data_IF_906587134970
#
_entry.id   IF_906587134970
#
_cell.length_a   1.000
_cell.length_b   1.000
_cell.length_c   1.000
_cell.angle_alpha   90.00
_cell.angle_beta   90.00
_cell.angle_gamma   90.00
#
_symmetry.space_group_name_H-M   'P 1'
#
loop_
_entity.id
_entity.type
_entity.pdbx_description
1 polymer ?
#
# COMPACT_ATOMS: atom_id res chain seq x y z
N UNK A 1 -27.84 16.22 -15.62
CA UNK A 1 -27.09 14.85 -15.16
C UNK A 1 -26.85 14.53 -14.40
N UNK A 2 -27.95 13.34 -13.62
CA UNK A 2 -27.51 12.79 -12.32
C UNK A 2 -26.46 11.77 -12.61
N UNK A 3 -25.50 11.71 -11.27
CA UNK A 3 -24.26 10.70 -11.63
C UNK A 3 -24.22 9.94 -10.17
N UNK A 4 -24.47 8.49 -9.87
CA UNK A 4 -23.60 8.19 -9.02
C UNK A 4 -22.44 8.15 -8.66
N UNK A 5 -21.79 8.46 -7.59
CA UNK A 5 -20.12 8.52 -7.61
C UNK A 5 -19.75 8.58 -6.22
N UNK A 6 -18.27 8.40 -5.76
CA UNK A 6 -17.97 8.18 -4.52
C UNK A 6 -17.30 9.40 -4.50
N UNK A 7 -17.95 10.18 -2.89
CA UNK A 7 -17.13 11.12 -2.29
C UNK A 7 -16.56 10.73 -1.44
N UNK A 8 -15.66 11.52 -1.44
CA UNK A 8 -14.27 11.18 -0.32
C UNK A 8 -14.14 11.83 1.03
N UNK A 9 -14.29 11.52 1.84
CA UNK A 9 -14.20 11.52 3.27
C UNK A 9 -13.20 10.94 3.91
N UNK A 10 -13.32 11.78 5.34
CA UNK A 10 -12.06 11.31 6.28
C UNK A 10 -10.66 11.56 5.84
N UNK A 11 -9.94 11.38 6.90
CA UNK A 11 -8.34 12.07 6.99
C UNK A 11 -7.37 11.49 5.47
N UNK A 12 -6.19 12.21 5.63
CA UNK A 12 -5.65 11.96 4.46
C UNK A 12 -5.19 10.20 3.88
N UNK A 13 -4.49 9.88 5.29
CA UNK A 13 -3.60 8.51 5.35
C UNK A 13 -4.82 7.89 5.50
N UNK A 14 -6.56 7.98 5.98
CA UNK A 14 -7.38 6.95 6.37
C UNK A 14 -8.55 7.50 5.64
N UNK A 15 -8.54 7.32 4.43
CA UNK A 15 -9.98 7.98 3.80
C UNK A 15 -11.15 7.17 3.93
N UNK A 16 -12.03 7.44 3.79
CA UNK A 16 -13.39 6.44 3.64
C UNK A 16 -14.37 7.26 2.73
N UNK A 17 -14.98 6.78 1.71
CA UNK A 17 -15.77 7.27 0.79
C UNK A 17 -17.60 7.08 1.37
N UNK A 18 -18.64 8.17 1.02
CA UNK A 18 -19.87 7.88 0.69
C UNK A 18 -20.36 7.82 -1.02
N UNK A 19 -20.90 6.78 -1.14
CA UNK A 19 -21.81 6.56 -1.94
C UNK A 19 -22.67 7.83 -2.32
N UNK A 20 -22.83 8.19 -3.02
CA UNK A 20 -23.63 9.92 -3.52
C UNK A 20 -23.99 9.79 -4.71
N UNK A 21 -25.10 10.36 -4.71
CA UNK A 21 -26.28 10.53 -6.23
C UNK A 21 -26.07 12.58 -6.02
N UNK A 22 -25.41 12.54 -6.92
CA UNK A 22 -25.47 14.06 -7.56
C UNK A 22 -25.03 14.45 -8.70
N UNK A 23 -25.48 16.33 -9.37
CA UNK A 23 -25.32 16.34 -10.35
C UNK A 23 -24.02 16.40 -10.96
N UNK A 24 -23.71 15.66 -12.00
CA UNK A 24 -22.10 15.37 -12.91
C UNK A 24 -21.39 17.64 -12.88
N UNK A 25 -22.11 18.18 -12.53
CA UNK A 25 -21.63 19.62 -12.50
C UNK A 25 -20.81 20.10 -11.71
N UNK A 26 -21.63 19.05 -10.27
CA UNK A 26 -21.17 19.50 -9.18
C UNK A 26 -19.73 19.21 -8.62
N UNK A 27 -18.63 19.70 -7.52
CA UNK A 27 -17.04 19.20 -7.43
C UNK A 27 -17.67 17.92 -7.13
N UNK A 28 -16.87 16.62 -6.43
CA UNK A 28 -16.93 15.67 -6.10
C UNK A 28 -17.61 14.92 -4.94
N UNK A 29 -16.96 15.74 -3.75
CA UNK A 29 -17.18 16.14 -2.61
C UNK A 29 -17.62 17.11 -1.99
N UNK A 30 -18.42 17.90 -3.07
CA UNK A 30 -19.27 18.86 -2.91
C UNK A 30 -21.05 18.63 -2.51
N UNK A 31 -22.22 19.70 -2.67
CA UNK A 31 -23.10 19.11 -2.45
C UNK A 31 -23.73 17.99 -3.40
N UNK A 32 -24.76 17.41 -2.85
CA UNK A 32 -25.31 15.80 -3.82
C UNK A 32 -26.74 16.00 -3.19
N UNK A 33 -27.61 15.47 -3.24
CA UNK A 33 -28.84 14.90 -3.67
C UNK A 33 -29.12 14.15 -2.68
N UNK A 34 -28.88 13.04 -2.92
CA UNK A 34 -29.14 11.71 -1.72
C UNK A 34 -27.63 10.89 -1.22
N UNK A 35 -27.31 9.86 -0.02
CA UNK A 35 -26.46 9.55 0.15
C UNK A 35 -26.95 8.14 0.27
N UNK A 36 -26.54 7.18 -0.66
CA UNK A 36 -26.51 5.63 -0.28
C UNK A 36 -25.85 4.62 0.26
N UNK A 37 -25.11 5.04 0.80
CA UNK A 37 -23.99 4.43 1.34
C UNK A 37 -23.08 4.70 2.16
N UNK A 38 -21.73 4.09 2.15
CA UNK A 38 -20.68 4.45 2.85
C UNK A 38 -19.50 3.14 2.38
N UNK A 39 -18.40 3.09 1.85
CA UNK A 39 -17.41 2.35 1.70
C UNK A 39 -15.67 2.99 2.23
N UNK A 40 -15.64 1.61 3.22
CA UNK A 40 -14.81 1.88 3.95
C UNK A 40 -13.32 1.21 3.29
N UNK A 41 -12.54 1.34 2.38
CA UNK A 41 -11.26 0.78 1.81
C UNK A 41 -10.25 -0.51 2.99
N UNK A 42 -10.07 0.90 4.17
CA UNK A 42 -9.12 0.63 4.77
C UNK A 42 -9.87 -0.49 6.22
N UNK A 43 -10.82 -0.90 6.28
CA UNK A 43 -11.53 -1.91 7.40
C UNK A 43 -10.49 -2.94 7.54
N UNK A 44 -10.81 -2.57 9.44
CA UNK A 44 -9.95 -4.02 9.60
C UNK A 44 -10.84 -4.61 10.82
N UNK A 45 -10.86 -5.82 10.62
CA UNK A 45 -11.44 -6.91 11.62
C UNK A 45 -13.06 -6.95 11.26
N UNK A 46 -13.57 -6.41 12.59
CA UNK A 46 -14.77 -6.12 12.89
C UNK A 46 -15.69 -4.91 12.59
N UNK A 47 -14.75 -3.85 11.76
CA UNK A 47 -15.19 -3.08 11.42
C UNK A 47 -16.14 -3.10 9.60
N UNK A 48 -17.22 -2.43 9.71
CA UNK A 48 -17.93 -2.58 8.64
C UNK A 48 -17.65 -1.87 7.75
N UNK A 49 -17.22 -2.56 6.20
CA UNK A 49 -16.37 -2.25 5.24
C UNK A 49 -17.03 -1.40 3.54
N UNK A 50 -18.47 -1.71 4.23
CA UNK A 50 -19.61 -0.94 3.04
C UNK A 50 -21.06 -1.55 3.56
N UNK A 51 -21.62 -0.64 3.57
CA UNK A 51 -23.29 -0.30 3.84
C UNK A 51 -23.77 0.40 2.25
N UNK A 52 -24.80 -0.23 1.83
CA UNK A 52 -25.21 0.51 0.61
C UNK A 52 -26.24 0.19 0.24
N UNK A 53 -27.78 0.88 0.03
CA UNK A 53 -28.50 0.58 -0.70
C UNK A 53 -28.92 0.10 -1.77
N UNK A 54 -28.93 -1.00 -1.97
CA UNK A 54 -28.99 -1.67 -3.64
C UNK A 54 -30.43 -1.11 -4.07
N UNK A 55 -31.48 -0.77 -2.95
CA UNK A 55 -32.76 -0.70 -3.38
C UNK A 55 -33.19 1.11 -3.87
N UNK A 56 -32.53 1.87 -3.33
CA UNK A 56 -32.20 3.18 -3.50
C UNK A 56 -31.47 3.56 -5.08
N UNK A 57 -30.55 2.61 -4.95
CA UNK A 57 -29.66 2.92 -6.58
C UNK A 57 -30.65 2.22 -7.48
N UNK A 58 -31.29 1.18 -7.21
CA UNK A 58 -32.49 1.10 -8.68
C UNK A 58 -33.13 2.15 -9.25
N UNK A 59 -33.52 2.61 -8.13
CA UNK A 59 -34.35 3.45 -8.03
C UNK A 59 -33.65 4.58 -8.95
N UNK A 60 -32.32 5.82 -8.57
CA UNK A 60 -31.96 6.29 -9.32
C UNK A 60 -31.28 5.79 -10.43
N UNK A 61 -31.10 4.35 -10.64
CA UNK A 61 -30.95 3.74 -12.71
C UNK A 61 -32.29 3.75 -13.32
N UNK A 62 -33.44 3.26 -12.68
CA UNK A 62 -34.77 3.56 -13.32
C UNK A 62 -34.33 5.18 -13.92
N UNK A 63 -34.35 6.20 -13.01
CA UNK A 63 -34.42 7.47 -13.71
C UNK A 63 -33.24 7.74 -14.25
N UNK A 64 -32.55 7.37 -15.03
CA UNK A 64 -31.90 7.45 -15.76
C UNK A 64 -30.12 7.93 -15.19
N UNK A 65 -30.04 7.75 -14.10
CA UNK A 65 -28.57 7.98 -13.62
C UNK A 65 -27.45 7.46 -13.70
N UNK A 66 -25.95 7.74 -13.93
CA UNK A 66 -25.27 7.01 -14.43
C UNK A 66 -24.26 7.04 -13.22
N UNK A 67 -23.79 5.73 -13.50
CA UNK A 67 -22.94 4.73 -12.41
C UNK A 67 -21.73 5.41 -12.75
N UNK A 68 -21.06 5.55 -11.69
CA UNK A 68 -18.95 5.36 -12.14
C UNK A 68 -19.07 4.21 -11.94
N UNK A 69 -17.51 3.74 -12.51
CA UNK A 69 -17.09 2.36 -12.86
C UNK A 69 -17.18 1.70 -10.94
N UNK A 70 -16.37 2.57 -10.21
CA UNK A 70 -16.45 2.12 -8.74
C UNK A 70 -17.63 2.33 -8.33
N UNK A 71 -18.29 2.59 -8.79
CA UNK A 71 -19.87 2.20 -7.90
C UNK A 71 -20.34 1.03 -8.33
N UNK A 72 -20.33 0.70 -9.92
CA UNK A 72 -20.83 -0.61 -10.54
C UNK A 72 -20.16 -2.00 -9.76
N UNK A 73 -18.81 -1.74 -9.72
CA UNK A 73 -18.70 -2.98 -8.92
C UNK A 73 -18.71 -3.05 -7.48
N UNK A 74 -18.99 -1.82 -6.46
CA UNK A 74 -19.44 -1.97 -5.24
C UNK A 74 -20.84 -2.40 -5.30
N UNK A 75 -21.59 -2.25 -6.51
CA UNK A 75 -22.98 -2.70 -6.55
C UNK A 75 -23.03 -4.08 -6.37
N UNK A 76 -21.67 -4.32 -7.24
CA UNK A 76 -22.02 -5.85 -7.58
C UNK A 76 -21.40 -6.39 -6.16
N UNK A 77 -20.72 -5.82 -5.94
CA UNK A 77 -20.07 -6.83 -4.33
C UNK A 77 -20.99 -6.80 -2.97
N UNK A 78 -22.20 -5.16 -3.00
CA UNK A 78 -23.41 -5.46 -2.92
C UNK A 78 -24.29 -6.42 -2.70
N UNK A 79 -24.83 -6.87 -4.19
CA UNK A 79 -25.36 -8.15 -4.59
C UNK A 79 -25.18 -9.42 -4.52
N UNK A 80 -23.96 -9.54 -3.99
CA UNK A 80 -23.43 -10.88 -3.32
C UNK A 80 -23.48 -10.98 -1.87
N UNK A 81 -23.64 -12.41 -1.72
CA UNK A 81 -23.75 -12.73 -0.19
C UNK A 81 -22.40 -12.59 0.66
N UNK A 82 -22.67 -12.29 1.73
CA UNK A 82 -21.42 -12.16 2.38
C UNK A 82 -20.17 -13.27 2.53
N UNK A 83 -20.39 -14.46 2.30
CA UNK A 83 -19.69 -15.85 2.00
C UNK A 83 -18.78 -15.53 0.47
N UNK A 84 -19.56 -15.28 -0.51
CA UNK A 84 -18.66 -15.18 -1.69
C UNK A 84 -18.21 -13.63 -2.00
N UNK A 85 -18.74 -13.04 -0.82
CA UNK A 85 -17.81 -11.34 -0.84
C UNK A 85 -16.50 -11.57 -0.42
N UNK A 86 -16.18 -12.37 0.84
CA UNK A 86 -15.20 -12.61 1.59
C UNK A 86 -14.82 -13.47 0.63
N UNK A 87 -14.69 -14.91 0.01
CA UNK A 87 -14.24 -15.69 -1.00
C UNK A 87 -13.27 -14.68 -1.73
N UNK A 88 -14.12 -13.60 -2.09
CA UNK A 88 -13.27 -12.92 -3.13
C UNK A 88 -12.56 -11.91 -3.03
N UNK A 89 -12.37 -11.44 -1.44
CA UNK A 89 -11.63 -10.39 -0.91
C UNK A 89 -10.28 -11.41 -0.66
N UNK A 90 -10.15 -12.82 -0.26
CA UNK A 90 -9.42 -13.51 -0.07
C UNK A 90 -8.47 -13.96 -1.39
N UNK A 91 -9.55 -14.12 -2.30
CA UNK A 91 -8.95 -14.52 -3.52
C UNK A 91 -8.14 -13.86 -4.06
N UNK A 92 -8.45 -12.43 -3.77
CA UNK A 92 -7.54 -10.77 -4.48
C UNK A 92 -6.58 -10.75 -3.73
N UNK A 93 -6.40 -10.95 -2.22
CA UNK A 93 -5.32 -10.98 -1.25
C UNK A 93 -3.93 -11.65 -1.75
N UNK A 94 -4.38 -13.12 -1.98
CA UNK A 94 -3.79 -13.95 -2.99
C UNK A 94 -2.90 -13.96 -4.05
N UNK A 95 -3.91 -13.73 -4.85
CA UNK A 95 -3.10 -12.79 -6.23
C UNK A 95 -2.41 -11.63 -6.07
N UNK A 96 -2.75 -10.77 -5.25
CA UNK A 96 -1.92 -9.51 -4.64
C UNK A 96 -0.19 -9.88 -3.75
N UNK A 97 -0.72 -11.07 -3.27
CA UNK A 97 0.77 -11.76 -2.61
C UNK A 97 1.47 -12.01 -3.45
N UNK A 98 0.85 -12.88 -4.37
CA UNK A 98 2.32 -13.77 -5.80
C UNK A 98 2.58 -13.13 -6.29
N UNK A 99 1.50 -11.62 -6.88
CA UNK A 99 2.22 -10.79 -7.18
C UNK A 99 3.79 -9.69 -6.52
N UNK A 100 3.49 -9.46 -5.34
CA UNK A 100 4.68 -9.19 -4.83
C UNK A 100 5.54 -9.94 -4.75
N UNK A 101 5.18 -10.81 -4.25
CA UNK A 101 6.40 -12.43 -4.30
C UNK A 101 7.06 -12.27 -6.02
N UNK A 102 6.12 -12.42 -6.65
CA UNK A 102 6.77 -12.35 -8.17
C UNK A 102 7.82 -10.94 -8.24
N UNK A 103 7.51 -10.23 -7.93
CA UNK A 103 8.23 -8.62 -7.92
C UNK A 103 9.82 -8.42 -7.01
N UNK A 104 9.03 -9.36 -5.99
CA UNK A 104 10.49 -9.40 -5.59
C UNK A 104 11.22 -10.27 -5.67
N UNK A 105 11.12 -11.43 -5.87
CA UNK A 105 11.70 -12.04 -6.71
C UNK A 105 12.41 -11.93 -7.95
N UNK A 106 11.80 -10.88 -8.81
CA UNK A 106 12.89 -10.13 -10.30
C UNK A 106 13.53 -9.05 -9.74
N UNK A 107 13.36 -8.40 -8.76
CA UNK A 107 14.15 -7.55 -8.25
C UNK A 107 15.28 -8.05 -7.18
N UNK A 108 15.75 -9.17 -6.57
CA UNK A 108 16.44 -9.82 -6.25
C UNK A 108 17.76 -10.79 -7.61
N UNK A 109 16.80 -11.53 -8.11
CA UNK A 109 17.16 -11.71 -9.64
C UNK A 109 18.26 -10.89 -10.36
N UNK A 110 17.29 -9.89 -10.83
CA UNK A 110 18.13 -8.54 -11.64
C UNK A 110 19.55 -7.73 -10.38
N UNK A 111 19.30 -8.02 -9.16
CA UNK A 111 20.09 -8.02 -8.37
C UNK A 111 21.46 -8.39 -8.28
N UNK A 112 21.41 -9.47 -7.96
CA UNK A 112 22.24 -10.65 -8.64
C UNK A 112 22.54 -10.63 -9.80
N UNK A 113 22.21 -10.81 -10.63
CA UNK A 113 22.93 -10.30 -12.25
C UNK A 113 23.70 -9.16 -12.06
N UNK A 114 23.27 -7.85 -11.85
CA UNK A 114 24.31 -6.92 -11.36
C UNK A 114 25.21 -6.89 -10.39
N UNK A 115 25.31 -7.51 -9.82
CA UNK A 115 26.67 -8.06 -8.76
C UNK A 115 26.93 -8.58 -9.55
N UNK A 116 26.56 -9.93 -10.32
CA UNK A 116 27.67 -10.44 -10.99
C UNK A 116 28.32 -10.18 -12.12
N UNK A 117 27.81 -9.04 -12.81
CA UNK A 117 28.48 -8.20 -13.67
C UNK A 117 29.01 -7.54 -13.42
N UNK A 118 29.07 -6.54 -12.29
CA UNK A 118 30.27 -5.64 -11.65
C UNK A 118 31.15 -6.88 -11.08
N UNK A 119 31.11 -8.03 -10.42
CA UNK A 119 32.50 -8.80 -10.13
C UNK A 119 33.01 -9.20 -11.85
N UNK A 120 32.44 -9.66 -12.45
CA UNK A 120 33.53 -9.84 -13.89
C UNK A 120 34.27 -8.65 -14.23
N UNK A 121 33.51 -7.40 -14.43
CA UNK A 121 34.08 -6.35 -14.53
C UNK A 121 35.72 -6.18 -13.62
N UNK A 122 35.81 -6.46 -12.80
CA UNK A 122 36.60 -6.30 -11.64
C UNK A 122 37.56 -7.25 -11.87
N UNK A 123 37.23 -8.50 -12.06
CA UNK A 123 38.37 -9.58 -12.75
C UNK A 123 39.20 -9.31 -13.82
N UNK A 124 38.15 -8.33 -15.00
CA UNK A 124 39.18 -7.68 -15.99
C UNK A 124 39.88 -6.81 -16.15
N UNK A 125 40.05 -6.15 -15.05
CA UNK A 125 41.11 -5.38 -14.52
C UNK A 125 42.24 -5.18 -14.13
N UNK A 126 42.76 -6.74 -14.01
CA UNK A 126 43.58 -6.62 -12.95
C UNK A 126 44.59 -8.06 -13.92
N UNK A 127 45.48 -7.36 -14.54
CA UNK A 127 47.15 -7.60 -14.47
C UNK A 127 48.17 -6.70 -14.93
N UNK A 128 48.88 -5.94 -13.82
CA UNK A 128 50.39 -5.09 -14.41
C UNK A 128 50.37 -4.47 -12.87
N UNK A 129 50.77 -5.25 -12.22
CA UNK A 129 52.31 -4.51 -11.58
C UNK A 129 52.38 -5.44 -10.32
N UNK A 130 53.53 -6.15 -10.19
CA UNK A 130 54.16 -7.21 -9.63
C UNK A 130 55.24 -6.00 -9.70
N UNK A 131 56.12 -5.69 -7.96
CA UNK A 131 57.44 -5.26 -7.62
C UNK A 131 57.54 -4.58 -6.81
N UNK A 132 57.51 -4.29 -5.35
CA UNK A 132 58.54 -3.94 -4.62
C UNK A 132 58.12 -4.36 -3.26
N UNK A 133 58.64 -5.38 -2.71
CA UNK A 133 58.83 -5.23 -1.18
C UNK A 133 60.10 -4.35 -1.34
N UNK A 134 60.55 -4.37 0.28
CA UNK A 134 60.51 -5.12 1.27
C UNK A 134 60.65 -3.98 2.57
N UNK A 135 60.08 -4.71 3.70
CA UNK A 135 60.84 -4.69 5.42
C UNK A 135 60.36 -3.38 5.87
N UNK A 136 60.20 -2.94 7.24
CA UNK A 136 60.69 -3.49 8.16
C UNK A 136 59.45 -2.97 9.78
N UNK A 137 58.93 -3.52 10.48
CA UNK A 137 59.16 -3.57 11.91
C UNK A 137 58.39 -2.88 12.65
N UNK A 138 57.76 -3.71 13.60
CA UNK A 138 57.87 -3.71 14.97
C UNK A 138 56.72 -2.72 15.75
N UNK A 139 55.49 -3.08 16.42
CA UNK A 139 55.31 -2.95 17.91
C UNK A 139 54.45 -1.57 18.04
N UNK A 140 53.75 -1.55 19.24
CA UNK A 140 53.65 -2.34 20.08
C UNK A 140 51.74 -1.76 20.98
N UNK A 141 51.09 -2.89 21.35
CA UNK A 141 50.42 -2.75 22.04
C UNK A 141 49.14 -2.15 22.45
N UNK A 142 48.29 -2.96 22.60
CA UNK A 142 46.73 -2.64 23.32
C UNK A 142 46.84 -2.14 25.16
N UNK A 143 46.51 -2.26 25.62
CA UNK A 143 44.98 -1.93 25.68
C UNK A 143 44.18 -0.77 26.71
N UNK A 144 43.20 -0.71 27.23
CA UNK A 144 42.50 -0.93 28.93
C UNK A 144 41.48 0.22 28.43
N UNK A 145 40.07 -0.40 28.57
CA UNK A 145 39.42 0.01 29.91
C UNK A 145 38.29 1.42 29.70
N UNK A 146 37.20 0.92 29.98
CA UNK A 146 35.89 0.50 30.70
C UNK A 146 36.05 1.97 31.30
N UNK A 147 34.67 2.27 31.36
CA UNK A 147 33.17 2.73 33.25
C UNK A 147 32.06 3.47 31.94
N UNK A 148 31.15 3.09 32.35
CA UNK A 148 30.01 2.56 33.82
C UNK A 148 29.76 4.45 33.66
N UNK A 149 28.93 4.08 34.48
CA UNK A 149 27.65 4.97 35.06
C UNK A 149 26.86 5.99 34.74
N UNK A 150 25.56 5.37 34.62
CA UNK A 150 24.39 5.34 35.49
C UNK A 150 24.03 6.95 35.62
N UNK A 151 22.39 7.05 35.84
CA UNK A 151 21.89 7.45 36.33
C UNK A 151 20.83 8.85 36.14
N UNK A 152 19.45 8.88 36.08
CA UNK A 152 19.05 9.13 36.83
C UNK A 152 18.18 10.15 36.72
N UNK A 153 16.51 10.07 36.97
CA UNK A 153 15.70 10.79 37.59
C UNK A 153 15.98 12.27 37.43
N UNK A 154 14.34 13.19 36.89
CA UNK A 154 13.71 13.69 37.74
C UNK A 154 12.44 14.01 37.11
N UNK A 155 11.52 13.77 37.36
CA UNK A 155 10.23 14.15 37.94
C UNK A 155 9.57 15.36 37.38
N UNK A 156 8.80 15.79 37.15
CA UNK A 156 7.57 17.20 37.34
C UNK A 156 7.57 18.55 36.14
N UNK A 157 6.63 18.36 35.45
CA UNK A 157 5.50 18.82 36.23
C UNK A 157 3.92 18.58 34.88
#
# INVERSE_FOLDING_TARGET
>A
MVVVRLAKSGAKKNPYYFITVADSRKPRDGAFIERLGFFNPSAKGSEERMRFNVERLDHWISQGAQLSDKVKELAKDARLSPDELQAKLDAKKDKRAQKKEAIKAQKIADLEAQAKEAAEEVTEEAPAEEEAAPEEAAEEEAPVEESEEESSDDEKK
#
